data_IF_431154775150
#
_entry.id   IF_431154775150
#
_cell.length_a   1.000
_cell.length_b   1.000
_cell.length_c   1.000
_cell.angle_alpha   90.00
_cell.angle_beta   90.00
_cell.angle_gamma   90.00
#
_symmetry.space_group_name_H-M   'P 1'
#
loop_
_entity.id
_entity.type
_entity.pdbx_description
1 polymer ?
#
# COMPACT_ATOMS: atom_id res chain seq x y z
N UNK A 1 11.34 14.42 -23.11
CA UNK A 1 12.15 13.86 -23.28
C UNK A 1 13.08 13.63 -21.64
N UNK A 2 14.02 14.07 -21.46
CA UNK A 2 14.95 13.61 -19.97
C UNK A 2 13.94 14.10 -18.70
N UNK A 3 13.04 15.20 -18.94
CA UNK A 3 12.32 14.95 -17.44
C UNK A 3 11.65 13.60 -17.13
N UNK A 4 11.00 13.35 -18.53
CA UNK A 4 9.75 11.99 -19.05
C UNK A 4 9.97 10.92 -18.34
N UNK A 5 11.53 10.75 -18.33
CA UNK A 5 12.11 9.36 -18.68
C UNK A 5 13.05 9.49 -17.60
N UNK A 6 13.24 10.15 -16.39
CA UNK A 6 13.60 10.30 -15.23
C UNK A 6 12.78 11.00 -13.85
N UNK A 7 11.85 10.99 -13.83
CA UNK A 7 10.99 11.97 -12.95
C UNK A 7 9.40 11.60 -12.96
N UNK A 8 9.30 10.62 -14.69
CA UNK A 8 7.82 10.51 -14.68
C UNK A 8 7.02 11.68 -15.79
N UNK A 9 5.64 11.15 -16.26
CA UNK A 9 4.54 12.06 -16.66
C UNK A 9 3.69 12.01 -15.59
N UNK A 10 3.15 13.35 -15.13
CA UNK A 10 2.30 13.28 -14.62
C UNK A 10 0.66 13.73 -14.92
N UNK A 11 0.28 14.17 -16.27
CA UNK A 11 -0.26 14.97 -17.36
C UNK A 11 -0.57 13.22 -18.03
N UNK A 12 -2.54 13.42 -17.62
CA UNK A 12 -3.21 12.64 -18.89
C UNK A 12 -3.72 10.98 -18.03
N UNK A 13 -4.68 10.01 -18.73
CA UNK A 13 -5.47 8.47 -18.13
C UNK A 13 -3.88 7.51 -17.81
N UNK A 14 -2.84 7.59 -18.42
CA UNK A 14 -1.48 6.89 -18.19
C UNK A 14 -0.93 7.82 -17.54
N UNK A 15 -0.57 7.76 -16.04
CA UNK A 15 0.68 8.55 -15.36
C UNK A 15 1.70 7.09 -15.61
N UNK A 16 2.66 7.97 -16.35
CA UNK A 16 4.44 7.27 -16.09
C UNK A 16 5.11 7.90 -15.18
N UNK A 17 5.64 6.76 -14.01
CA UNK A 17 6.60 6.72 -12.91
C UNK A 17 8.18 7.39 -13.29
N UNK A 18 8.33 7.07 -14.17
CA UNK A 18 9.52 7.39 -14.94
C UNK A 18 10.61 6.60 -13.96
N UNK A 19 12.26 6.74 -14.58
CA UNK A 19 12.79 5.95 -13.59
C UNK A 19 13.04 6.05 -11.87
N UNK A 20 12.60 7.13 -11.42
CA UNK A 20 12.29 7.21 -9.86
C UNK A 20 11.13 6.47 -9.55
N UNK A 21 10.77 6.66 -10.30
CA UNK A 21 9.15 6.44 -9.18
C UNK A 21 9.14 4.82 -9.31
N UNK A 22 9.85 3.92 -10.81
CA UNK A 22 10.12 2.85 -10.63
C UNK A 22 11.15 2.10 -9.65
N UNK A 23 11.80 2.96 -9.62
CA UNK A 23 13.18 2.55 -8.59
C UNK A 23 12.42 2.25 -7.44
N UNK A 24 11.86 3.57 -6.73
CA UNK A 24 10.66 3.87 -5.12
C UNK A 24 9.78 2.91 -5.17
N UNK A 25 9.33 2.30 -6.17
CA UNK A 25 8.14 1.45 -6.17
C UNK A 25 8.54 -0.49 -5.73
N UNK A 26 10.31 -0.49 -6.76
CA UNK A 26 10.61 -1.73 -6.18
C UNK A 26 10.96 -1.81 -4.72
N UNK A 27 11.67 -0.69 -4.45
CA UNK A 27 12.14 -0.50 -3.05
C UNK A 27 11.33 -0.85 -2.13
N UNK A 28 10.02 -0.26 -1.96
CA UNK A 28 8.66 -0.54 -1.04
C UNK A 28 8.72 -2.12 -1.07
N UNK A 29 8.00 -2.13 -2.53
CA UNK A 29 8.16 -3.98 -3.29
C UNK A 29 9.02 -4.96 -2.26
N UNK A 30 10.15 -4.96 -2.26
CA UNK A 30 10.71 -5.66 -1.26
C UNK A 30 10.65 -5.73 0.13
N UNK A 31 10.61 -4.32 0.67
CA UNK A 31 10.43 -4.11 2.21
C UNK A 31 8.72 -4.86 2.17
N UNK A 32 7.59 -4.61 1.36
CA UNK A 32 6.94 -5.23 1.96
C UNK A 32 6.99 -6.84 1.48
N UNK A 33 7.22 -7.22 0.86
CA UNK A 33 7.94 -8.78 1.00
C UNK A 33 8.65 -9.37 2.09
N UNK A 34 9.56 -8.55 2.62
CA UNK A 34 10.56 -9.08 3.82
C UNK A 34 9.41 -8.95 4.84
N UNK A 35 8.93 -8.15 5.06
CA UNK A 35 7.82 -8.26 5.99
C UNK A 35 6.91 -8.98 6.60
N UNK A 36 6.09 -9.66 4.96
CA UNK A 36 5.09 -10.71 4.99
C UNK A 36 5.34 -11.74 6.16
N UNK A 37 6.67 -12.78 5.44
CA UNK A 37 7.56 -13.64 5.94
C UNK A 37 7.87 -13.21 7.55
N UNK A 38 8.21 -12.52 7.76
CA UNK A 38 8.69 -12.07 9.33
C UNK A 38 7.45 -12.11 10.14
N UNK A 39 6.80 -10.88 9.84
CA UNK A 39 4.79 -11.03 10.53
C UNK A 39 4.49 -12.24 10.73
N UNK A 40 4.64 -13.22 9.57
CA UNK A 40 3.85 -14.83 10.25
C UNK A 40 4.56 -15.73 10.88
N UNK A 41 6.27 -15.51 10.40
CA UNK A 41 6.92 -16.24 11.62
C UNK A 41 6.78 -15.81 13.17
N UNK A 42 6.64 -14.75 13.54
CA UNK A 42 6.16 -14.02 14.47
C UNK A 42 5.20 -14.22 15.09
N UNK A 43 3.92 -14.10 14.66
CA UNK A 43 3.01 -15.09 14.97
C UNK A 43 3.15 -15.91 15.54
N UNK A 44 3.25 -16.97 14.19
CA UNK A 44 2.74 -18.98 14.64
C UNK A 44 4.02 -19.03 15.71
N UNK A 45 5.19 -17.93 16.33
CA UNK A 45 6.37 -18.44 16.97
C UNK A 45 7.02 -19.20 16.22
N UNK A 46 7.26 -19.57 15.11
CA UNK A 46 8.21 -20.46 14.02
C UNK A 46 9.52 -20.00 13.64
N UNK A 47 10.69 -20.87 13.55
CA UNK A 47 11.84 -20.68 12.99
C UNK A 47 11.20 -20.89 11.47
N UNK A 48 12.66 -19.94 10.71
CA UNK A 48 12.62 -20.12 9.29
C UNK A 48 12.68 -21.47 8.97
N UNK A 49 12.10 -22.19 8.01
CA UNK A 49 12.10 -23.28 7.66
C UNK A 49 13.44 -23.13 6.32
N UNK A 50 13.71 -24.51 6.59
CA UNK A 50 15.27 -25.01 5.15
C UNK A 50 14.41 -24.93 4.21
N UNK A 51 14.92 -23.62 2.85
CA UNK A 51 14.35 -23.84 1.81
C UNK A 51 15.07 -22.91 1.01
N UNK A 52 16.41 -23.47 1.69
CA UNK A 52 18.03 -22.91 0.45
C UNK A 52 17.95 -23.51 -0.19
N UNK A 53 17.95 -24.68 -0.65
CA UNK A 53 17.90 -25.56 -2.13
C UNK A 53 16.49 -25.29 -3.34
N UNK A 54 15.08 -24.85 -2.80
CA UNK A 54 14.24 -24.84 -3.72
C UNK A 54 14.62 -23.09 -4.06
N UNK A 55 14.99 -22.21 -3.30
CA UNK A 55 16.03 -21.21 -3.56
C UNK A 55 16.66 -20.78 -4.89
N UNK A 56 17.55 -21.95 -4.29
CA UNK A 56 18.83 -21.74 -5.19
C UNK A 56 18.15 -22.82 -6.69
N UNK A 57 17.44 -23.13 -6.82
CA UNK A 57 16.90 -23.95 -7.87
C UNK A 57 16.09 -22.86 -8.96
N UNK A 58 15.46 -21.85 -8.34
CA UNK A 58 14.41 -20.99 -9.34
C UNK A 58 15.67 -19.99 -9.18
N UNK A 59 16.59 -19.29 -8.67
CA UNK A 59 17.58 -18.35 -9.04
C UNK A 59 18.07 -19.02 -9.99
N UNK A 60 18.56 -20.24 -10.60
CA UNK A 60 19.46 -21.12 -11.16
C UNK A 60 18.78 -20.75 -12.16
N UNK A 61 17.38 -20.82 -12.24
CA UNK A 61 16.45 -20.68 -13.60
C UNK A 61 16.42 -19.70 -14.23
N UNK A 62 16.19 -18.82 -13.12
CA UNK A 62 15.80 -17.11 -13.17
C UNK A 62 16.99 -16.43 -13.61
N UNK A 63 18.32 -16.76 -13.51
CA UNK A 63 19.37 -16.19 -13.57
C UNK A 63 19.57 -16.31 -15.18
N UNK A 64 19.47 -17.71 -15.65
CA UNK A 64 19.82 -18.42 -16.81
C UNK A 64 18.70 -17.56 -17.98
N UNK A 65 17.02 -17.42 -17.88
CA UNK A 65 16.23 -16.72 -18.78
C UNK A 65 16.39 -15.50 -18.41
N UNK A 66 17.07 -14.30 -16.81
CA UNK A 66 17.02 -12.97 -17.16
C UNK A 66 18.14 -12.87 -18.23
N UNK A 67 19.58 -13.74 -18.24
CA UNK A 67 21.05 -13.33 -19.40
C UNK A 67 20.31 -13.95 -20.58
N UNK A 68 19.35 -14.63 -21.32
CA UNK A 68 18.77 -15.00 -22.15
C UNK A 68 18.10 -13.56 -22.92
N UNK A 69 17.27 -13.12 -22.00
CA UNK A 69 15.98 -12.05 -22.50
C UNK A 69 16.99 -10.76 -22.06
N UNK A 70 18.29 -10.35 -21.72
CA UNK A 70 18.31 -9.07 -21.59
C UNK A 70 20.00 -8.65 -22.81
N UNK A 71 20.08 -10.21 -23.28
CA UNK A 71 21.31 -9.92 -24.51
C UNK A 71 21.23 -9.50 -25.39
N UNK A 72 20.37 -8.99 -25.57
CA UNK A 72 19.87 -7.96 -26.78
C UNK A 72 19.82 -6.39 -26.80
N UNK A 73 19.31 -5.89 -25.81
CA UNK A 73 18.51 -4.61 -25.57
C UNK A 73 19.70 -4.37 -24.44
N UNK A 74 19.84 -4.50 -23.49
CA UNK A 74 21.29 -3.70 -22.27
C UNK A 74 22.00 -4.56 -21.96
N UNK A 75 23.55 -4.34 -22.19
CA UNK A 75 24.34 -5.01 -21.61
C UNK A 75 24.75 -4.64 -19.78
N UNK A 76 23.61 -5.20 -19.04
CA UNK A 76 23.71 -4.60 -17.64
C UNK A 76 24.74 -5.77 -16.98
N UNK A 77 25.76 -5.26 -16.49
CA UNK A 77 26.30 -6.27 -15.90
C UNK A 77 25.57 -6.78 -14.38
N UNK A 78 24.62 -6.99 -14.27
CA UNK A 78 23.78 -7.51 -13.02
C UNK A 78 24.25 -9.06 -13.06
N UNK A 79 24.97 -9.15 -11.96
CA UNK A 79 24.70 -10.40 -11.12
C UNK A 79 23.94 -10.94 -10.47
N UNK A 80 22.69 -11.69 -11.04
CA UNK A 80 21.85 -12.05 -9.95
C UNK A 80 21.96 -12.83 -8.77
N UNK A 81 22.88 -13.49 -8.70
CA UNK A 81 23.19 -14.25 -7.54
C UNK A 81 23.93 -13.20 -6.20
N UNK A 82 24.09 -12.60 -7.00
CA UNK A 82 24.67 -10.95 -5.87
C UNK A 82 24.10 -10.04 -5.95
N UNK A 83 22.61 -9.90 -6.27
CA UNK A 83 21.71 -9.28 -5.99
C UNK A 83 21.17 -9.29 -4.70
N UNK A 84 20.81 -11.01 -4.93
CA UNK A 84 20.10 -11.89 -3.63
C UNK A 84 20.88 -12.02 -2.56
N UNK A 85 21.93 -12.38 -3.07
CA UNK A 85 22.78 -12.70 -1.76
C UNK A 85 23.03 -11.97 -0.94
N UNK A 86 23.22 -10.49 -1.21
CA UNK A 86 23.65 -9.29 -0.63
C UNK A 86 22.65 -9.18 0.72
N UNK A 87 22.73 -9.61 1.92
CA UNK A 87 22.32 -9.13 2.90
C UNK A 87 20.94 -7.88 2.61
N UNK A 88 19.70 -8.16 3.64
CA UNK A 88 18.58 -7.31 3.09
C UNK A 88 18.98 -5.74 3.21
N UNK A 89 18.72 -5.14 2.29
CA UNK A 89 18.82 -3.56 2.29
C UNK A 89 18.34 -3.33 3.40
N UNK A 90 18.97 -1.92 4.10
CA UNK A 90 18.48 -1.17 5.29
C UNK A 90 17.29 -0.47 4.57
N UNK A 91 16.48 0.46 5.34
CA UNK A 91 15.99 1.45 4.90
C UNK A 91 16.70 2.37 4.71
N UNK A 92 17.63 2.92 5.47
CA UNK A 92 18.65 4.23 5.59
C UNK A 92 19.35 4.03 3.90
N UNK A 93 20.08 2.83 3.59
CA UNK A 93 21.07 1.90 2.50
C UNK A 93 20.03 2.49 1.08
N UNK A 94 18.56 1.85 1.53
CA UNK A 94 17.76 2.22 0.44
C UNK A 94 17.64 3.89 0.22
N UNK A 95 17.18 4.63 1.10
CA UNK A 95 17.55 5.82 0.94
C UNK A 95 18.75 6.75 0.41
N UNK A 96 19.96 6.31 0.80
CA UNK A 96 21.31 6.47 0.26
C UNK A 96 21.56 6.68 -1.17
N UNK A 97 21.20 5.54 -1.56
CA UNK A 97 20.94 4.91 -3.40
C UNK A 97 19.79 5.71 -3.84
N UNK A 98 19.01 6.33 -3.76
CA UNK A 98 17.75 6.69 -4.11
C UNK A 98 18.39 8.00 -4.22
N UNK A 99 19.14 9.01 -3.05
CA UNK A 99 19.30 10.05 -2.90
C UNK A 99 20.70 10.86 -3.33
N UNK A 100 21.75 9.50 -3.68
CA UNK A 100 22.65 9.76 -4.39
C UNK A 100 22.61 10.03 -6.01
N UNK A 101 21.23 8.57 -6.93
CA UNK A 101 21.08 8.69 -8.00
C UNK A 101 20.28 9.96 -8.23
N UNK A 102 19.29 10.69 -7.52
CA UNK A 102 18.56 12.19 -7.47
C UNK A 102 19.44 13.19 -7.77
N UNK A 103 20.54 12.96 -6.97
CA UNK A 103 21.48 14.29 -7.02
C UNK A 103 22.35 14.40 -8.19
N UNK A 104 23.02 13.28 -9.06
CA UNK A 104 23.47 13.04 -9.77
C UNK A 104 22.30 13.69 -11.32
N UNK A 105 21.28 13.28 -11.24
CA UNK A 105 20.34 13.14 -12.11
C UNK A 105 20.08 15.24 -12.55
N UNK A 106 20.25 15.68 -11.32
CA UNK A 106 19.91 17.35 -11.05
C UNK A 106 21.34 17.96 -11.34
N UNK A 107 22.66 16.99 -11.45
CA UNK A 107 23.58 17.55 -11.61
C UNK A 107 23.74 17.71 -13.18
N UNK A 108 23.14 16.58 -13.79
CA UNK A 108 22.94 16.31 -15.21
C UNK A 108 21.81 17.09 -15.87
N UNK A 109 21.23 17.57 -15.35
CA UNK A 109 19.89 18.75 -15.72
C UNK A 109 20.86 19.91 -15.52
N UNK A 110 21.87 20.33 -14.91
CA UNK A 110 22.40 21.59 -14.82
C UNK A 110 23.46 21.52 -16.42
N UNK A 111 24.53 20.10 -16.39
CA UNK A 111 25.21 19.96 -17.15
C UNK A 111 24.26 20.17 -18.71
N UNK A 112 22.76 20.13 -18.68
CA UNK A 112 22.28 19.71 -20.28
C UNK A 112 21.89 21.87 -19.99
N UNK A 113 21.80 22.04 -19.48
CA UNK A 113 21.62 23.47 -18.99
C UNK A 113 22.18 24.52 -19.66
N UNK A 114 23.25 23.92 -18.91
CA UNK A 114 24.76 24.50 -19.77
C UNK A 114 25.50 24.30 -20.60
N UNK A 115 24.87 23.33 -21.53
CA UNK A 115 25.47 22.64 -22.67
C UNK A 115 26.66 22.36 -22.83
N UNK A 116 26.54 21.38 -21.48
CA UNK A 116 28.38 20.78 -21.59
C UNK A 116 28.51 19.75 -22.38
N UNK A 117 29.48 19.61 -23.24
CA UNK A 117 29.66 18.42 -24.41
C UNK A 117 29.70 17.06 -23.74
N UNK A 118 30.30 16.86 -22.64
CA UNK A 118 30.21 15.97 -21.36
C UNK A 118 28.65 15.16 -20.90
N UNK A 119 28.16 16.24 -21.09
CA UNK A 119 26.41 15.94 -20.58
C UNK A 119 26.13 14.42 -21.63
N UNK A 120 26.48 14.28 -22.86
CA UNK A 120 25.86 13.27 -23.45
C UNK A 120 26.32 11.65 -22.91
N UNK A 121 27.65 11.34 -22.60
CA UNK A 121 28.65 10.79 -22.04
C UNK A 121 28.17 10.05 -20.17
N UNK A 122 27.72 11.53 -19.77
CA UNK A 122 26.76 11.46 -18.21
C UNK A 122 25.39 10.70 -18.25
N UNK A 123 24.46 11.30 -18.87
CA UNK A 123 23.42 10.73 -19.31
C UNK A 123 23.50 8.96 -19.82
N UNK A 124 24.56 8.36 -20.42
CA UNK A 124 24.72 7.04 -20.68
C UNK A 124 24.40 6.55 -19.59
N UNK A 125 25.90 6.90 -18.76
CA UNK A 125 26.35 6.46 -17.49
C UNK A 125 25.50 6.35 -16.41
N UNK A 126 24.43 7.48 -15.97
CA UNK A 126 23.69 7.94 -15.58
C UNK A 126 22.28 6.79 -15.61
N UNK A 127 21.84 7.00 -16.96
CA UNK A 127 20.95 6.11 -17.51
C UNK A 127 21.21 4.52 -17.09
N UNK A 128 22.47 4.22 -17.08
CA UNK A 128 22.76 2.28 -17.35
C UNK A 128 22.59 2.20 -15.62
N UNK A 129 22.96 3.53 -14.41
CA UNK A 129 23.23 2.91 -12.99
C UNK A 129 21.60 3.12 -12.72
N UNK A 130 20.62 3.64 -12.82
CA UNK A 130 19.10 4.02 -13.02
C UNK A 130 19.17 2.62 -13.23
N UNK A 131 18.96 2.07 -14.30
CA UNK A 131 18.60 0.77 -15.20
C UNK A 131 19.11 -0.58 -14.35
N UNK A 132 20.42 -0.21 -13.61
CA UNK A 132 20.79 -1.53 -12.66
C UNK A 132 20.05 -1.86 -11.92
N UNK A 133 20.16 -0.25 -10.76
CA UNK A 133 19.63 -0.45 -9.44
C UNK A 133 17.92 -0.96 -9.87
N UNK A 134 17.55 -0.70 -11.04
CA UNK A 134 15.55 -0.66 -10.95
C UNK A 134 15.69 -2.46 -11.04
N UNK A 135 16.49 -3.25 -12.04
CA UNK A 135 16.41 -4.32 -12.22
C UNK A 135 17.28 -5.36 -11.02
N UNK A 136 18.63 -4.44 -10.20
CA UNK A 136 18.29 -5.68 -8.63
C UNK A 136 17.07 -5.17 -7.90
N UNK A 137 16.80 -4.32 -8.11
CA UNK A 137 15.42 -3.78 -6.89
C UNK A 137 14.14 -5.07 -7.64
N UNK A 138 14.45 -5.19 -8.80
CA UNK A 138 13.30 -6.18 -9.05
C UNK A 138 13.30 -8.11 -8.44
N UNK A 139 14.54 -8.21 -9.35
CA UNK A 139 14.93 -9.29 -9.17
C UNK A 139 15.35 -9.56 -7.48
N UNK A 140 15.60 -8.63 -6.65
CA UNK A 140 15.25 -8.91 -5.04
C UNK A 140 13.52 -8.59 -4.69
N UNK A 141 12.95 -8.20 -5.61
CA UNK A 141 11.12 -8.32 -5.20
C UNK A 141 10.68 -9.87 -5.48
N UNK A 142 11.37 -10.35 -6.59
CA UNK A 142 10.67 -11.84 -6.67
C UNK A 142 11.46 -12.78 -6.07
N UNK A 143 12.87 -12.28 -5.35
CA UNK A 143 13.07 -13.39 -4.43
C UNK A 143 12.37 -13.57 -3.39
N UNK A 144 12.07 -12.06 -2.22
CA UNK A 144 11.27 -12.58 -1.63
C UNK A 144 9.66 -12.87 -1.57
N UNK A 145 9.59 -12.14 -2.79
CA UNK A 145 8.14 -13.31 -3.28
C UNK A 145 8.08 -14.80 -3.41
N UNK A 146 9.45 -15.28 -4.04
CA UNK A 146 8.93 -16.61 -4.03
C UNK A 146 9.41 -17.50 -2.41
N UNK A 147 10.59 -16.74 -1.66
CA UNK A 147 10.57 -16.96 -0.63
C UNK A 147 9.39 -17.21 0.93
N UNK A 148 8.94 -15.87 0.49
CA UNK A 148 7.62 -16.01 1.58
C UNK A 148 6.56 -17.52 0.74
N UNK A 149 6.29 -17.42 -0.05
CA UNK A 149 5.66 -18.82 -0.73
C UNK A 149 6.65 -19.98 -0.26
N UNK A 150 7.24 -20.31 -0.39
CA UNK A 150 8.01 -21.71 -0.07
C UNK A 150 7.99 -21.75 1.64
N UNK A 151 8.19 -20.78 2.43
CA UNK A 151 8.03 -20.57 3.43
C UNK A 151 6.59 -20.82 4.27
N UNK A 152 5.63 -20.27 3.32
CA UNK A 152 4.12 -20.38 3.87
C UNK A 152 3.82 -21.79 3.00
N UNK A 153 4.51 -22.41 2.16
CA UNK A 153 4.37 -23.69 1.92
C UNK A 153 4.67 -25.02 2.44
N UNK A 154 5.80 -24.89 3.64
CA UNK A 154 6.85 -25.65 4.42
C UNK A 154 5.77 -25.15 5.75
N UNK A 155 5.58 -24.03 6.28
CA UNK A 155 4.51 -23.68 7.26
C UNK A 155 3.13 -24.48 6.86
N UNK A 156 2.84 -24.57 5.76
CA UNK A 156 1.55 -25.15 5.59
C UNK A 156 1.61 -26.57 6.08
N UNK A 157 2.84 -27.23 5.55
CA UNK A 157 2.86 -29.06 5.85
C UNK A 157 2.94 -28.74 7.62
N UNK A 158 3.99 -28.30 8.42
CA UNK A 158 3.98 -28.35 9.75
C UNK A 158 2.71 -27.95 10.55
N UNK A 159 2.66 -27.22 10.24
CA UNK A 159 0.95 -26.16 11.22
C UNK A 159 -0.09 -26.44 10.65
N UNK A 160 -0.15 -26.35 9.04
CA UNK A 160 -1.54 -27.21 9.11
C UNK A 160 -2.20 -25.85 7.99
N UNK A 161 -3.15 -25.67 6.95
CA UNK A 161 -3.31 -24.73 6.06
C UNK A 161 -4.24 -23.66 6.75
N UNK A 162 -5.12 -24.84 7.58
CA UNK A 162 -6.26 -23.59 8.72
C UNK A 162 -5.52 -22.82 9.67
N UNK A 163 -4.48 -23.27 10.56
CA UNK A 163 -4.16 -22.35 11.33
C UNK A 163 -2.94 -21.59 10.72
N UNK A 164 -2.58 -21.59 9.71
CA UNK A 164 -1.69 -21.04 8.95
C UNK A 164 -2.92 -19.21 8.13
N UNK A 165 -3.80 -20.04 8.14
CA UNK A 165 -4.61 -19.36 7.42
C UNK A 165 -5.59 -18.02 8.55
N UNK A 166 -5.42 -18.50 9.76
CA UNK A 166 -5.99 -17.95 11.09
C UNK A 166 -4.80 -17.03 11.71
N UNK A 167 -3.30 -17.46 11.32
CA UNK A 167 -2.23 -16.45 11.75
C UNK A 167 -2.17 -15.28 10.53
N UNK A 168 -2.40 -15.99 9.74
CA UNK A 168 -2.57 -14.67 8.70
C UNK A 168 -3.34 -13.38 8.56
N UNK A 169 -4.67 -13.99 9.11
CA UNK A 169 -5.69 -13.07 9.39
C UNK A 169 -5.52 -12.36 10.42
N UNK A 170 -4.84 -12.90 11.83
CA UNK A 170 -4.58 -12.23 13.44
C UNK A 170 -3.49 -11.14 12.56
N UNK A 171 -2.35 -10.52 11.37
CA UNK A 171 -1.31 -10.15 11.21
C UNK A 171 -2.19 -8.80 10.58
N UNK A 172 -2.68 -9.48 9.84
CA UNK A 172 -3.47 -8.92 8.55
C UNK A 172 -2.91 -7.56 8.35
N UNK A 173 -3.77 -6.70 9.70
CA UNK A 173 -4.38 -5.19 10.05
C UNK A 173 -3.03 -4.76 10.00
N UNK A 174 -1.97 -5.20 10.94
CA UNK A 174 -0.45 -4.91 11.77
C UNK A 174 0.09 -5.33 10.30
N UNK A 175 0.35 -5.86 9.44
CA UNK A 175 1.09 -5.86 8.10
C UNK A 175 0.77 -4.97 7.19
N UNK A 176 -0.79 -4.89 7.03
CA UNK A 176 -1.25 -3.60 6.02
C UNK A 176 -0.38 -2.34 6.59
N UNK A 177 -1.30 -1.94 7.90
CA UNK A 177 -0.19 -0.46 8.57
C UNK A 177 1.50 -0.31 7.84
N UNK A 178 2.25 -1.62 8.85
CA UNK A 178 3.63 -1.34 8.89
C UNK A 178 3.65 -1.22 7.30
N UNK A 179 3.64 -1.50 6.37
CA UNK A 179 3.76 -1.65 4.59
C UNK A 179 3.48 -0.36 4.41
N UNK A 180 2.55 -0.06 4.61
CA UNK A 180 2.07 1.94 4.11
C UNK A 180 2.78 2.57 4.91
N UNK A 181 2.93 2.20 6.19
CA UNK A 181 4.06 3.53 6.96
C UNK A 181 5.42 3.32 6.45
N UNK A 182 5.46 2.43 6.10
CA UNK A 182 7.28 2.34 5.55
C UNK A 182 7.58 2.97 3.77
N UNK A 183 6.64 2.68 3.24
CA UNK A 183 6.27 3.42 1.43
C UNK A 183 6.05 4.47 2.39
N UNK A 184 5.74 5.30 3.11
CA UNK A 184 5.52 6.55 3.39
C UNK A 184 6.37 7.19 3.90
N UNK A 185 7.01 6.82 4.92
CA UNK A 185 8.10 7.47 5.12
C UNK A 185 9.53 7.72 4.20
N UNK A 186 9.66 6.20 3.60
CA UNK A 186 10.82 5.88 2.47
C UNK A 186 10.95 7.31 1.49
N UNK A 187 9.19 7.87 0.97
CA UNK A 187 8.98 8.75 0.03
C UNK A 187 9.04 10.09 1.06
N UNK A 188 8.81 10.55 2.28
CA UNK A 188 8.67 11.59 2.95
C UNK A 188 10.39 11.79 2.62
N UNK A 189 10.95 10.78 3.08
CA UNK A 189 12.86 10.97 3.06
C UNK A 189 13.52 11.38 2.28
N UNK A 190 13.22 10.22 1.08
CA UNK A 190 13.54 11.34 -0.51
C UNK A 190 12.87 12.52 -0.87
N UNK A 191 12.17 13.41 0.07
CA UNK A 191 11.75 14.47 -0.27
C UNK A 191 10.38 14.92 -1.87
N UNK A 192 9.94 13.27 -1.63
CA UNK A 192 8.84 13.39 -2.68
C UNK A 192 7.53 13.81 -2.14
N UNK A 193 6.67 14.72 -2.83
CA UNK A 193 5.43 15.25 -2.11
C UNK A 193 4.29 13.81 -1.73
N UNK A 194 3.51 13.92 -0.64
CA UNK A 194 2.80 12.97 -0.70
C UNK A 194 1.75 12.35 -2.11
N UNK A 195 1.23 13.65 -2.14
CA UNK A 195 0.41 13.71 -3.56
C UNK A 195 0.86 12.98 -4.71
N UNK A 196 2.41 12.56 -5.29
CA UNK A 196 2.94 11.82 -6.51
C UNK A 196 2.88 10.80 -5.65
N UNK A 197 3.29 10.35 -4.73
CA UNK A 197 3.15 9.16 -3.98
C UNK A 197 2.19 8.24 -4.45
N UNK A 198 0.92 8.82 -4.16
CA UNK A 198 -0.25 8.30 -5.00
C UNK A 198 -0.17 7.71 -6.33
N UNK A 199 0.04 8.85 -7.35
CA UNK A 199 0.22 8.51 -8.34
C UNK A 199 1.09 7.59 -8.68
N UNK A 200 2.92 7.13 -7.91
CA UNK A 200 3.52 6.02 -8.38
C UNK A 200 2.57 4.93 -8.01
N UNK A 201 2.36 5.17 -6.36
CA UNK A 201 1.95 3.60 -5.60
C UNK A 201 0.51 2.99 -6.92
N UNK A 202 0.29 4.01 -7.07
CA UNK A 202 -1.05 3.81 -8.44
C UNK A 202 -0.54 3.69 -9.51
N UNK A 203 0.18 3.27 -10.00
CA UNK A 203 1.13 3.64 -11.63
C UNK A 203 1.21 2.12 -12.21
N UNK A 204 2.06 2.01 -11.07
CA UNK A 204 2.52 0.02 -11.51
C UNK A 204 1.03 -0.93 -11.27
N UNK A 205 -0.18 -1.04 -10.42
CA UNK A 205 -0.86 -1.25 -10.80
C UNK A 205 -2.30 -0.35 -11.65
N UNK A 206 -2.02 -1.21 -12.88
CA UNK A 206 -3.18 -0.55 -13.66
C UNK A 206 -4.65 -0.93 -13.97
N UNK A 207 -5.16 0.07 -12.67
CA UNK A 207 -6.33 -0.03 -12.18
C UNK A 207 -7.70 0.39 -13.17
N UNK A 208 -8.21 -0.41 -13.71
CA UNK A 208 -9.37 -0.19 -14.16
C UNK A 208 -10.83 0.16 -12.92
N UNK A 209 -11.40 0.72 -12.93
CA UNK A 209 -12.43 0.48 -11.68
C UNK A 209 -14.03 1.56 -12.38
N UNK A 210 -15.07 0.97 -11.50
CA UNK A 210 -16.41 1.30 -11.91
C UNK A 210 -17.40 1.19 -10.49
N UNK A 211 -18.06 2.63 -10.59
CA UNK A 211 -18.72 3.02 -9.01
C UNK A 211 -20.11 3.10 -9.82
N UNK A 212 -21.12 2.39 -8.85
CA UNK A 212 -22.73 2.98 -9.04
C UNK A 212 -23.04 3.88 -8.25
N UNK A 213 -23.28 5.15 -8.53
CA UNK A 213 -23.11 6.12 -7.63
C UNK A 213 -25.15 5.64 -6.87
N UNK A 214 -25.52 4.85 -7.43
CA UNK A 214 -27.14 4.54 -6.48
C UNK A 214 -26.70 3.73 -5.53
N UNK A 215 -25.67 2.89 -5.81
CA UNK A 215 -25.50 1.73 -4.73
C UNK A 215 -24.19 2.10 -4.05
N UNK A 216 -23.61 2.94 -4.27
CA UNK A 216 -22.25 3.24 -3.18
C UNK A 216 -21.68 2.28 -3.10
N UNK A 217 -21.46 0.96 -4.35
CA UNK A 217 -20.77 0.18 -4.87
C UNK A 217 -19.96 0.06 -5.92
N UNK A 218 -19.07 -0.39 -6.37
CA UNK A 218 -18.29 -1.06 -7.18
C UNK A 218 -16.84 -1.53 -7.00
N UNK A 219 -16.69 -1.95 -8.03
CA UNK A 219 -15.01 -2.49 -8.47
C UNK A 219 -13.94 -2.01 -8.56
N UNK A 220 -12.74 -2.39 -8.20
CA UNK A 220 -11.16 -1.64 -8.84
C UNK A 220 -10.43 -2.87 -9.54
N UNK A 221 -10.61 -3.07 -10.63
CA UNK A 221 -9.09 -4.31 -11.38
C UNK A 221 -8.10 -4.07 -11.30
N UNK A 222 -6.93 -4.67 -10.98
CA UNK A 222 -5.94 -4.28 -10.82
C UNK A 222 -5.51 -5.18 -11.79
N UNK A 223 -4.69 -4.68 -13.58
CA UNK A 223 -4.61 -5.09 -14.90
C UNK A 223 -3.26 -5.97 -14.81
N UNK A 224 -2.36 -5.89 -13.53
CA UNK A 224 -0.75 -6.61 -13.55
C UNK A 224 -1.12 -6.47 -12.01
N UNK A 225 -0.85 -7.82 -11.76
CA UNK A 225 -0.48 -8.38 -10.24
C UNK A 225 0.83 -8.99 -10.54
N UNK A 226 1.43 -8.18 -9.22
CA UNK A 226 3.35 -7.92 -9.13
C UNK A 226 3.50 -9.63 -9.03
N UNK A 227 2.73 -10.60 -8.37
CA UNK A 227 3.15 -11.82 -8.08
C UNK A 227 2.48 -12.69 -9.56
N UNK A 228 1.89 -12.97 -9.92
CA UNK A 228 0.79 -13.69 -10.96
C UNK A 228 2.36 -14.93 -11.47
N UNK A 229 3.30 -14.12 -12.00
CA UNK A 229 4.47 -15.20 -12.30
C UNK A 229 5.22 -16.02 -11.44
N UNK A 230 5.01 -15.48 -10.19
CA UNK A 230 5.58 -15.92 -8.85
C UNK A 230 4.47 -17.44 -8.50
N UNK A 231 3.45 -17.05 -8.55
CA UNK A 231 2.36 -17.59 -8.15
C UNK A 231 2.19 -19.09 -9.41
N UNK A 232 2.15 -18.56 -10.33
CA UNK A 232 2.09 -19.32 -11.53
C UNK A 232 3.61 -20.31 -11.79
N UNK A 233 4.19 -20.03 -11.25
CA UNK A 233 5.69 -20.90 -11.04
C UNK A 233 5.86 -21.94 -9.90
N UNK A 234 5.24 -21.37 -8.72
CA UNK A 234 5.22 -22.58 -7.98
C UNK A 234 3.90 -23.51 -7.55
N UNK A 235 3.11 -23.06 -8.07
CA UNK A 235 1.81 -23.67 -8.71
C UNK A 235 2.20 -25.38 -9.58
N UNK A 236 2.81 -24.54 -10.90
CA UNK A 236 2.79 -25.47 -11.75
C UNK A 236 4.32 -25.79 -11.94
N UNK A 237 5.57 -25.59 -11.32
CA UNK A 237 6.77 -26.15 -11.34
C UNK A 237 7.05 -26.79 -10.01
N UNK A 238 6.97 -26.24 -8.96
CA UNK A 238 7.10 -26.96 -7.54
C UNK A 238 5.63 -27.63 -7.07
N UNK A 239 4.63 -27.95 -7.91
CA UNK A 239 3.33 -28.33 -7.16
C UNK A 239 2.76 -28.07 -5.72
N UNK A 240 2.92 -27.05 -5.55
CA UNK A 240 2.07 -26.34 -4.44
C UNK A 240 0.93 -26.36 -4.54
N UNK A 241 -0.13 -26.62 -3.71
CA UNK A 241 -1.38 -26.62 -3.88
C UNK A 241 -1.96 -25.24 -4.15
N UNK A 242 -3.37 -24.81 -5.15
CA UNK A 242 -3.40 -23.37 -4.89
C UNK A 242 -4.32 -22.73 -3.52
N UNK A 243 -4.95 -24.17 -2.96
CA UNK A 243 -5.36 -24.11 -1.52
C UNK A 243 -3.96 -23.06 -0.76
N UNK A 244 -2.49 -22.91 -0.69
CA UNK A 244 -1.67 -22.35 -0.42
C UNK A 244 -1.36 -21.30 -0.83
N UNK A 245 -1.07 -21.55 -2.18
CA UNK A 245 -0.53 -20.54 -2.92
C UNK A 245 -1.77 -18.85 -2.72
N UNK A 246 -2.64 -19.48 -3.07
CA UNK A 246 -3.57 -18.22 -2.58
C UNK A 246 -3.77 -17.29 -1.47
N UNK A 247 -2.93 -18.22 -0.54
CA UNK A 247 -3.18 -17.08 1.39
C UNK A 247 -2.41 -15.66 0.74
N UNK A 248 -1.17 -16.02 0.29
CA UNK A 248 -0.65 -14.03 0.11
C UNK A 248 -1.62 -13.35 -0.40
N UNK A 249 -2.26 -13.96 -1.72
CA UNK A 249 -3.54 -12.95 -2.52
C UNK A 249 -4.46 -13.01 -1.43
N UNK A 250 -5.38 -13.32 -0.88
CA UNK A 250 -5.87 -13.51 0.44
C UNK A 250 -6.01 -12.85 1.33
N UNK A 251 -4.88 -12.81 1.88
CA UNK A 251 -4.73 -12.24 3.45
C UNK A 251 -3.42 -10.98 2.97
N UNK A 252 -2.16 -10.90 2.72
CA UNK A 252 -1.47 -9.92 1.97
C UNK A 252 -1.89 -9.22 1.09
N UNK A 253 -2.18 -9.49 -0.10
CA UNK A 253 -2.57 -8.53 -0.68
C UNK A 253 -3.76 -7.75 -0.77
N UNK A 254 -4.42 -8.65 -0.09
CA UNK A 254 -5.87 -7.47 0.29
C UNK A 254 -5.67 -6.45 1.43
N UNK A 255 -4.65 -7.22 2.71
CA UNK A 255 -4.39 -5.95 3.56
C UNK A 255 -3.89 -4.75 2.96
N UNK A 256 -2.79 -5.48 2.14
CA UNK A 256 -2.03 -3.84 1.13
C UNK A 256 -2.82 -2.99 0.92
N UNK A 257 -3.55 -3.48 -0.38
CA UNK A 257 -4.95 -2.88 -0.57
C UNK A 257 -5.67 -1.77 0.32
N UNK A 258 -6.48 -2.60 1.27
CA UNK A 258 -7.31 -2.15 2.45
C UNK A 258 -6.52 -1.39 2.70
N UNK A 259 -5.24 -0.99 3.44
CA UNK A 259 -4.15 -0.01 4.15
C UNK A 259 -4.12 1.14 3.23
N UNK A 260 -3.74 0.79 2.13
CA UNK A 260 -3.85 1.81 1.28
C UNK A 260 -4.68 2.72 0.88
N UNK A 261 -6.32 1.79 0.85
CA UNK A 261 -7.17 2.80 0.52
C UNK A 261 -7.34 3.55 1.76
N UNK A 262 -7.41 3.01 2.73
CA UNK A 262 -7.59 3.74 4.43
C UNK A 262 -6.64 5.20 4.37
N UNK A 263 -5.53 5.05 3.19
CA UNK A 263 -5.03 6.34 3.43
C UNK A 263 -5.49 7.15 2.66
N UNK A 264 -6.06 6.37 1.79
CA UNK A 264 -6.76 7.58 0.72
C UNK A 264 -8.08 8.08 0.36
N UNK A 265 -8.66 7.25 1.04
CA UNK A 265 -10.52 7.78 0.88
C UNK A 265 -10.81 7.85 2.48
N UNK A 266 -10.85 9.32 2.34
CA UNK A 266 -11.98 10.06 3.59
C UNK A 266 -13.24 9.90 4.11
N UNK A 267 -13.51 8.58 3.58
CA UNK A 267 -14.87 8.11 4.19
C UNK A 267 -14.80 6.68 4.44
N UNK A 268 -15.42 5.80 5.45
CA UNK A 268 -15.81 4.77 6.07
C UNK A 268 -16.04 3.69 4.70
N UNK A 269 -15.99 2.78 4.18
CA UNK A 269 -15.98 1.53 3.75
C UNK A 269 -15.61 0.08 3.73
N UNK A 270 -16.34 -1.04 3.07
CA UNK A 270 -15.92 -2.03 3.14
C UNK A 270 -15.51 -2.52 2.19
N UNK A 271 -14.60 -3.67 2.15
CA UNK A 271 -13.25 -3.63 0.88
C UNK A 271 -13.62 -5.28 1.06
N UNK A 272 -14.10 -6.00 -0.17
CA UNK A 272 -13.76 -7.39 -0.20
C UNK A 272 -13.33 -8.02 -1.33
N UNK A 273 -12.67 -9.17 -1.78
CA UNK A 273 -11.79 -10.05 -2.71
C UNK A 273 -12.83 -10.57 -3.24
N UNK A 274 -12.70 -11.30 -4.43
CA UNK A 274 -12.62 -13.23 -4.58
C UNK A 274 -11.30 -13.46 -4.21
N UNK A 275 -11.72 -15.32 -3.60
CA UNK A 275 -10.83 -15.58 -2.80
C UNK A 275 -9.50 -15.93 -4.08
N UNK A 276 -9.39 -15.55 -4.94
CA UNK A 276 -8.67 -16.22 -6.18
C UNK A 276 -8.64 -15.00 -7.30
N UNK A 277 -6.55 -14.94 -7.62
CA UNK A 277 -6.29 -14.60 -8.72
C UNK A 277 -7.02 -14.57 -10.09
N UNK A 278 -7.60 -13.75 -10.21
CA UNK A 278 -8.39 -13.66 -11.48
C UNK A 278 -8.04 -13.96 -13.06
N UNK A 279 -8.50 -14.71 -14.30
CA UNK A 279 -7.68 -14.98 -14.91
C UNK A 279 -6.40 -13.91 -15.85
N UNK A 280 -5.70 -14.75 -16.26
CA UNK A 280 -4.45 -13.85 -16.95
C UNK A 280 -3.67 -13.05 -16.13
N UNK A 281 -3.57 -12.61 -14.44
CA UNK A 281 -2.74 -12.41 -13.76
C UNK A 281 -3.98 -10.96 -13.15
N UNK A 282 -5.37 -10.85 -13.66
CA UNK A 282 -6.06 -9.53 -13.02
C UNK A 282 -6.30 -10.09 -11.42
N UNK A 283 -6.21 -8.91 -10.55
CA UNK A 283 -7.00 -9.40 -9.19
C UNK A 283 -8.04 -7.90 -9.54
N UNK A 284 -9.31 -8.24 -8.90
CA UNK A 284 -10.79 -7.54 -8.85
C UNK A 284 -11.05 -7.13 -6.82
N UNK A 285 -10.92 -6.04 -6.91
CA UNK A 285 -11.62 -5.47 -5.30
C UNK A 285 -12.89 -5.26 -5.53
N UNK A 286 -13.54 -5.58 -4.41
CA UNK A 286 -15.32 -4.90 -4.20
C UNK A 286 -14.74 -3.57 -3.42
N UNK A 287 -15.90 -2.53 -3.49
CA UNK A 287 -15.90 -1.98 -2.60
C UNK A 287 -17.44 -0.97 -2.68
N UNK A 288 -17.47 -0.69 -1.17
CA UNK A 288 -18.76 -0.28 -0.85
C UNK A 288 -18.81 0.65 0.14
N UNK A 289 -19.05 1.99 0.06
CA UNK A 289 -18.89 3.50 1.04
C UNK A 289 -19.92 2.97 1.93
N UNK A 290 -19.60 3.93 3.18
CA UNK A 290 -20.60 3.97 4.33
C UNK A 290 -21.90 2.35 3.95
N UNK A 291 -21.05 1.32 4.16
CA UNK A 291 -21.08 -0.04 4.57
C UNK A 291 -21.53 -0.17 6.32
N UNK A 292 -22.61 -0.34 6.73
CA UNK A 292 -22.82 -1.07 8.17
C UNK A 292 -23.25 -2.14 7.66
N UNK A 293 -22.90 -3.15 8.09
CA UNK A 293 -23.29 -4.92 7.98
C UNK A 293 -24.64 -5.25 9.05
N UNK A 294 -24.86 -3.75 10.18
CA UNK A 294 -26.30 -3.85 10.99
C UNK A 294 -26.99 -3.15 10.02
N UNK A 295 -26.97 -2.31 9.35
CA UNK A 295 -27.84 -1.19 8.59
C UNK A 295 -28.59 -2.35 7.90
N UNK A 296 -30.50 -1.79 8.10
CA UNK A 296 -31.46 -2.64 7.45
C UNK A 296 -31.56 -2.18 6.02
N UNK A 297 -31.02 -3.45 5.61
CA UNK A 297 -30.89 -3.10 3.52
C UNK A 297 -32.31 -2.21 3.27
N UNK A 298 -33.28 -2.16 3.58
CA UNK A 298 -34.38 -1.12 3.43
C UNK A 298 -34.54 0.46 3.45
N UNK A 299 -33.26 0.89 4.29
CA UNK A 299 -33.31 2.58 4.49
C UNK A 299 -32.65 2.79 2.51
N UNK A 300 -33.90 3.56 2.16
CA UNK A 300 -33.39 4.64 0.98
C UNK A 300 -32.63 5.21 1.36
N UNK A 301 -32.25 6.05 2.03
CA UNK A 301 -31.49 6.92 2.29
C UNK A 301 -30.18 6.68 3.80
N UNK A 302 -29.31 6.26 3.22
CA UNK A 302 -28.29 6.09 3.99
C UNK A 302 -27.81 7.37 4.88
N UNK A 303 -27.08 8.52 5.88
CA UNK A 303 -26.16 9.22 5.85
C UNK A 303 -24.73 8.75 5.80
N UNK A 304 -23.98 9.72 4.76
CA UNK A 304 -22.60 9.33 4.25
C UNK A 304 -21.65 10.12 5.37
N UNK A 305 -22.01 11.56 5.56
CA UNK A 305 -21.60 12.85 6.07
C UNK A 305 -22.04 12.85 7.47
N UNK A 306 -22.01 12.96 8.40
CA UNK A 306 -22.71 13.39 9.67
C UNK A 306 -21.77 14.35 10.27
N UNK A 307 -21.74 15.95 10.66
CA UNK A 307 -21.48 17.20 11.19
C UNK A 307 -21.89 17.19 12.10
N UNK A 308 -21.24 16.72 13.28
CA UNK A 308 -21.94 16.91 14.69
C UNK A 308 -21.35 18.03 15.64
N UNK A 309 -22.33 19.29 16.14
CA UNK A 309 -21.65 20.06 16.82
C UNK A 309 -21.69 19.42 18.61
N UNK A 310 -20.76 19.19 18.50
CA UNK A 310 -20.20 18.09 19.91
C UNK A 310 -20.56 19.34 21.27
N UNK A 311 -20.11 20.86 21.03
CA UNK A 311 -20.22 21.79 21.75
C UNK A 311 -20.55 22.50 21.06
N UNK A 312 -21.31 23.94 22.04
CA UNK A 312 -21.24 25.28 21.54
C UNK A 312 -20.26 26.31 21.96
N UNK A 313 -19.50 25.85 22.78
CA UNK A 313 -18.58 26.91 23.99
C UNK A 313 -17.81 26.93 22.52
N UNK A 314 -17.25 28.13 22.77
CA UNK A 314 -16.22 28.39 21.80
C UNK A 314 -15.06 29.96 22.07
N UNK A 315 -14.23 29.91 22.30
CA UNK A 315 -12.91 30.73 22.82
C UNK A 315 -13.04 32.11 21.42
N UNK A 316 -14.16 31.81 20.75
CA UNK A 316 -13.74 33.09 19.71
C UNK A 316 -15.34 33.69 19.66
N UNK A 317 -15.90 34.80 18.59
CA UNK A 317 -16.61 35.51 18.60
C UNK A 317 -16.87 35.70 16.91
N UNK A 318 -16.87 34.96 15.91
CA UNK A 318 -16.88 35.03 14.95
C UNK A 318 -18.29 36.04 13.84
N UNK A 319 -18.40 37.13 13.60
CA UNK A 319 -19.62 37.77 13.25
C UNK A 319 -20.62 36.64 12.01
N UNK A 320 -19.90 35.82 11.26
CA UNK A 320 -20.21 34.69 10.63
C UNK A 320 -20.91 33.56 11.29
N UNK A 321 -20.27 33.37 12.59
CA UNK A 321 -21.04 32.10 12.95
C UNK A 321 -22.04 31.39 13.26
N UNK A 322 -22.45 30.38 12.35
CA UNK A 322 -23.66 30.15 11.90
C UNK A 322 -24.49 29.30 12.80
N UNK A 323 -23.89 28.71 13.98
CA UNK A 323 -24.12 28.20 15.27
C UNK A 323 -24.38 29.10 16.61
N UNK A 324 -23.95 30.48 16.39
CA UNK A 324 -24.11 31.59 17.36
C UNK A 324 -23.21 30.75 18.89
N UNK A 325 -22.15 30.94 17.89
CA UNK A 325 -21.26 29.77 19.28
C UNK A 325 -20.88 30.74 20.87
N UNK A 326 -21.14 30.03 21.68
CA UNK A 326 -20.75 31.07 23.30
C UNK A 326 -19.35 30.82 23.64
N UNK A 327 -19.18 31.91 25.08
CA UNK A 327 -18.30 31.78 25.52
C UNK A 327 -18.27 30.17 26.31
N UNK A 328 -19.40 30.06 27.26
CA UNK A 328 -19.72 29.37 27.48
C UNK A 328 -20.41 28.32 27.20
N UNK A 329 -20.44 26.79 28.56
CA UNK A 329 -20.65 25.74 27.98
C UNK A 329 -21.93 25.86 28.17
N UNK A 330 -23.05 25.52 27.29
CA UNK A 330 -24.74 25.27 27.44
C UNK A 330 -24.89 23.84 28.57
N UNK A 331 -25.72 23.98 29.31
CA UNK A 331 -26.54 23.22 30.37
C UNK A 331 -26.88 21.87 29.73
N UNK A 332 -27.45 22.00 28.65
CA UNK A 332 -28.60 21.03 27.62
C UNK A 332 -27.38 20.46 26.49
N UNK A 333 -25.86 20.62 26.91
CA UNK A 333 -24.94 19.69 26.14
C UNK A 333 -25.09 17.57 26.32
N UNK A 334 -25.21 16.98 25.63
CA UNK A 334 -24.40 15.82 25.79
C UNK A 334 -23.57 15.24 26.85
N UNK A 335 -23.72 14.72 28.02
CA UNK A 335 -22.58 14.26 28.64
C UNK A 335 -22.01 13.13 27.49
N UNK A 336 -20.69 12.85 28.31
CA UNK A 336 -19.99 12.06 28.08
C UNK A 336 -20.91 10.39 27.26
N UNK A 337 -21.70 10.10 28.16
CA UNK A 337 -22.45 8.99 27.99
C UNK A 337 -23.46 8.95 26.88
N UNK A 338 -24.07 9.85 26.89
CA UNK A 338 -25.09 10.44 25.65
C UNK A 338 -24.48 10.41 24.34
N UNK A 339 -23.22 11.32 24.44
CA UNK A 339 -22.53 11.02 23.36
C UNK A 339 -21.99 9.40 22.30
N UNK A 340 -21.64 8.82 23.50
CA UNK A 340 -21.28 7.02 23.15
C UNK A 340 -22.56 6.67 22.37
N UNK A 341 -23.68 6.96 23.34
CA UNK A 341 -24.65 6.40 22.46
C UNK A 341 -25.19 6.78 21.61
N UNK A 342 -25.07 8.07 21.34
CA UNK A 342 -25.50 8.68 20.37
C UNK A 342 -24.33 8.60 18.88
N UNK A 343 -23.15 8.14 18.81
CA UNK A 343 -22.22 7.23 18.06
C UNK A 343 -22.80 5.45 17.65
N UNK A 344 -23.26 5.00 18.96
CA UNK A 344 -24.22 3.77 18.83
C UNK A 344 -24.75 3.48 17.92
N UNK A 345 -26.30 4.90 18.02
CA UNK A 345 -27.00 5.14 16.81
C UNK A 345 -26.53 5.42 15.72
N UNK A 346 -26.42 6.35 15.27
CA UNK A 346 -25.72 6.57 14.12
C UNK A 346 -24.50 5.19 13.56
N UNK A 347 -24.18 4.65 14.86
CA UNK A 347 -23.39 3.08 14.15
C UNK A 347 -24.55 2.17 13.21
N UNK A 348 -25.74 1.96 14.34
CA UNK A 348 -26.46 1.13 13.87
C UNK A 348 -27.54 1.54 12.00
N UNK A 349 -27.56 3.12 11.98
CA UNK A 349 -28.39 2.97 10.69
C UNK A 349 -27.01 2.84 9.29
N UNK A 350 -25.62 3.77 9.64
CA UNK A 350 -24.72 3.66 8.61
C UNK A 350 -23.31 4.07 9.47
N UNK A 351 -22.03 3.73 8.67
CA UNK A 351 -20.91 4.05 8.87
C UNK A 351 -20.57 5.72 8.05
N UNK A 352 -20.86 6.54 8.73
CA UNK A 352 -20.77 7.85 7.95
C UNK A 352 -19.53 8.34 8.46
N UNK A 353 -18.87 9.22 7.59
CA UNK A 353 -17.42 10.49 8.10
C UNK A 353 -18.35 11.09 9.04
N UNK A 354 -17.63 10.85 10.26
CA UNK A 354 -17.94 12.06 11.73
C UNK A 354 -17.27 12.58 11.33
N UNK A 355 -17.92 13.99 11.68
CA UNK A 355 -17.17 15.38 11.78
C UNK A 355 -17.69 16.02 13.32
N UNK A 356 -16.85 15.73 13.89
CA UNK A 356 -17.23 16.24 15.07
C UNK A 356 -16.74 17.96 15.08
N UNK A 357 -17.62 18.85 15.38
CA UNK A 357 -17.77 20.25 14.64
C UNK A 357 -18.34 21.11 16.60
N UNK A 358 -18.71 22.05 15.91
CA UNK A 358 -19.37 23.07 17.03
C UNK A 358 -18.67 24.52 17.00
N UNK A 359 -18.45 25.00 18.32
CA UNK A 359 -17.80 26.25 18.40
C UNK A 359 -16.38 26.37 18.07
N UNK A 360 -15.51 25.62 19.64
CA UNK A 360 -14.04 24.93 19.39
C UNK A 360 -14.40 23.64 20.08
N UNK A 361 -14.55 22.09 18.80
CA UNK A 361 -14.27 21.26 19.76
C UNK A 361 -13.29 20.58 20.67
N UNK A 362 -12.33 21.49 20.55
CA UNK A 362 -10.80 21.01 21.69
C UNK A 362 -11.34 21.55 22.88
N UNK A 363 -12.41 22.59 23.41
CA UNK A 363 -12.68 23.38 24.80
C UNK A 363 -13.54 22.07 25.24
N UNK A 364 -14.31 20.91 24.70
CA UNK A 364 -14.57 19.76 25.10
C UNK A 364 -14.02 18.91 25.55
N UNK A 365 -14.10 18.68 27.10
CA UNK A 365 -12.63 17.90 27.75
C UNK A 365 -12.78 16.45 27.49
N UNK A 366 -14.00 16.23 26.97
CA UNK A 366 -14.19 14.68 26.66
C UNK A 366 -13.87 14.29 25.48
N UNK A 367 -13.41 15.04 24.73
CA UNK A 367 -13.65 15.40 23.06
C UNK A 367 -12.71 14.09 22.87
N UNK A 368 -11.18 14.11 23.18
CA UNK A 368 -10.19 12.56 22.33
C UNK A 368 -10.79 11.52 23.15
N UNK A 369 -11.89 11.39 24.19
CA UNK A 369 -12.49 10.06 24.75
C UNK A 369 -13.92 9.64 23.34
N UNK A 370 -13.84 10.56 23.19
CA UNK A 370 -15.26 10.87 21.94
C UNK A 370 -14.33 10.32 21.18
N UNK A 371 -13.74 11.02 20.46
CA UNK A 371 -12.88 10.73 19.04
C UNK A 371 -12.27 8.87 19.39
N UNK A 372 -11.97 8.67 20.21
CA UNK A 372 -11.45 7.30 20.47
C UNK A 372 -12.34 6.14 20.46
N UNK A 373 -13.70 6.60 21.05
CA UNK A 373 -15.17 5.69 20.95
C UNK A 373 -15.30 5.54 19.23
N UNK A 374 -15.67 6.54 18.97
CA UNK A 374 -15.41 6.66 17.16
C UNK A 374 -15.43 6.02 16.47
N UNK A 375 -13.66 5.91 16.63
CA UNK A 375 -12.87 5.12 16.23
C UNK A 375 -12.79 3.41 16.47
N UNK A 376 -13.21 3.30 17.60
CA UNK A 376 -13.19 2.04 17.87
C UNK A 376 -14.31 1.15 17.28
N UNK A 377 -15.81 1.95 16.89
CA UNK A 377 -16.79 2.13 16.35
C UNK A 377 -17.36 1.42 14.82
N UNK A 378 -15.34 1.71 14.13
CA UNK A 378 -15.57 2.13 12.65
C UNK A 378 -15.55 3.11 12.24
N UNK A 379 -15.98 4.55 12.78
CA UNK A 379 -16.11 5.74 12.72
C UNK A 379 -14.74 6.78 11.73
#
# INVERSE_FOLDING_TARGET
>A
MFSEVFYGVSAGKRADPGMAGSLLYHMAMVTKMETETRVLLEELRADMPDIAEQLRRFYGDFASDTHELTKTTVQLNVNPQEAVTKTSLSTDEKIDMFTKLTERTKALERMLSDKNPEAIAYLEELFQHWSRYIVEMRLRQEYETIKGFLVTAELAKTVGVSRLQDAMKQVQEKFGEETVRIALNVTLKVGMRREKLQTIMLSDHFINYTMDLAKLDGRMQFLNCPIFGSHEYISEKLGISDAVASLFCTHFCYAHAKAMLNTVLPFTFALWQPQRMATHGNCEFYLKLAHSPTASVTEKFVPLVISWNITRKCNLKCPHCYINATTQQLKNELTTEEAKNLIDQISEVSRPLLILSGGEPLLRKDVFEIVHYGTEKGL
#
